data_IF_231940898376
#
_entry.id   IF_231940898376
#
_cell.length_a   1.000
_cell.length_b   1.000
_cell.length_c   1.000
_cell.angle_alpha   90.00
_cell.angle_beta   90.00
_cell.angle_gamma   90.00
#
_symmetry.space_group_name_H-M   'P 1'
#
loop_
_entity.id
_entity.type
_entity.pdbx_description
1 polymer ?
#
# COMPACT_ATOMS: atom_id res chain seq x y z
N UNK A 1 4.49 -15.46 10.65
CA UNK A 1 3.53 -15.19 9.40
C UNK A 1 3.55 -13.74 8.83
N UNK A 2 4.05 -13.98 7.62
CA UNK A 2 4.10 -12.46 6.50
C UNK A 2 3.50 -11.96 6.00
N UNK A 3 3.50 -10.63 6.51
CA UNK A 3 2.76 -9.81 6.50
C UNK A 3 2.51 -9.51 4.50
N UNK A 4 1.57 -10.56 3.68
CA UNK A 4 1.97 -10.48 2.32
C UNK A 4 0.13 -10.15 1.93
N UNK A 5 -0.19 -8.99 0.98
CA UNK A 5 -1.22 -8.85 0.65
C UNK A 5 -1.35 -9.16 -0.51
N UNK A 6 -2.26 -9.07 -1.47
CA UNK A 6 -2.81 -9.61 -2.79
C UNK A 6 -3.41 -8.60 -3.16
N UNK A 7 -3.56 -8.46 -4.93
CA UNK A 7 -4.19 -7.47 -5.19
C UNK A 7 -5.82 -7.87 -5.55
N UNK A 8 -6.48 -6.74 -4.66
CA UNK A 8 -7.75 -6.27 -4.39
C UNK A 8 -7.54 -7.20 -2.73
N UNK A 9 -6.97 -7.22 -2.05
CA UNK A 9 -7.08 -6.99 -0.75
C UNK A 9 -7.84 -5.61 0.04
N UNK A 10 -8.62 -5.81 0.77
CA UNK A 10 -8.87 -4.39 1.84
C UNK A 10 -8.15 -4.63 3.33
N UNK A 11 -7.22 -3.06 3.23
CA UNK A 11 -6.26 -2.76 4.08
C UNK A 11 -7.29 -1.43 4.48
N UNK A 12 -6.39 -0.87 5.38
CA UNK A 12 -6.45 0.35 6.10
C UNK A 12 -5.08 0.50 6.79
N UNK A 13 -4.80 1.95 6.84
CA UNK A 13 -3.61 2.72 6.91
C UNK A 13 -3.65 3.88 7.75
N UNK A 14 -2.75 4.42 8.51
CA UNK A 14 -3.12 5.60 9.01
C UNK A 14 -2.31 7.05 8.20
N UNK A 15 -2.92 7.57 8.26
CA UNK A 15 -2.67 9.10 7.26
C UNK A 15 -2.47 9.79 8.39
N UNK A 16 -1.09 10.80 8.55
CA UNK A 16 -0.60 11.80 9.74
C UNK A 16 -1.60 12.28 10.41
N UNK A 17 -1.77 11.73 11.40
CA UNK A 17 -2.76 11.87 12.48
C UNK A 17 -3.73 11.98 12.27
N UNK A 18 -4.69 11.63 11.05
CA UNK A 18 -5.74 11.41 10.97
C UNK A 18 -6.53 9.57 11.10
N UNK A 19 -7.50 9.75 11.03
CA UNK A 19 -8.39 8.72 11.07
C UNK A 19 -7.71 7.49 10.08
N UNK A 20 -7.74 6.17 10.20
CA UNK A 20 -7.20 5.34 9.50
C UNK A 20 -7.75 5.26 8.40
N UNK A 21 -7.18 5.35 7.28
CA UNK A 21 -8.30 5.37 5.75
C UNK A 21 -8.10 3.78 5.01
N UNK A 22 -9.28 3.79 4.86
CA UNK A 22 -9.81 2.18 4.08
C UNK A 22 -8.94 2.42 2.75
N UNK A 23 -8.60 1.43 2.10
CA UNK A 23 -8.44 1.09 0.69
C UNK A 23 -8.24 -0.68 0.23
N UNK A 24 -7.64 -0.67 -0.73
CA UNK A 24 -7.40 -2.17 -1.65
C UNK A 24 -6.54 -1.73 -1.89
N UNK A 25 -5.49 -3.00 -1.94
CA UNK A 25 -4.44 -2.91 -2.52
C UNK A 25 -4.06 -3.32 -4.57
N UNK A 26 -3.44 -2.58 -4.94
CA UNK A 26 -3.91 -2.06 -6.60
C UNK A 26 -2.91 -3.66 -6.79
N UNK A 27 -1.32 -3.60 -5.91
CA UNK A 27 -0.42 -4.55 -6.40
C UNK A 27 0.70 -4.71 -6.02
N UNK A 28 1.20 -5.61 -5.78
CA UNK A 28 2.62 -5.57 -4.93
C UNK A 28 3.71 -5.08 -5.87
N UNK A 29 4.65 -4.25 -5.24
CA UNK A 29 5.75 -3.72 -6.16
C UNK A 29 7.31 -4.67 -5.40
N UNK A 30 7.97 -5.64 -6.08
CA UNK A 30 9.09 -6.16 -5.27
C UNK A 30 10.50 -5.45 -6.59
N UNK A 31 9.97 -4.61 -7.24
CA UNK A 31 11.09 -3.68 -8.01
C UNK A 31 10.89 -2.37 -7.54
N UNK A 32 12.36 -1.52 -8.40
CA UNK A 32 12.35 -0.24 -8.55
C UNK A 32 11.09 0.47 -9.22
N UNK A 33 10.43 0.91 -9.02
CA UNK A 33 9.28 1.47 -10.43
C UNK A 33 8.47 2.85 -10.05
N UNK A 34 7.95 3.65 -10.81
CA UNK A 34 7.15 4.83 -10.50
C UNK A 34 5.56 4.38 -10.11
N UNK A 35 4.84 5.07 -8.67
CA UNK A 35 3.80 4.45 -8.89
C UNK A 35 3.12 5.44 -7.65
N UNK A 36 2.20 5.48 -7.31
CA UNK A 36 0.97 6.82 -6.83
C UNK A 36 2.40 8.23 -6.54
N UNK A 37 2.85 8.69 -8.09
CA UNK A 37 2.97 9.77 -8.10
C UNK A 37 4.57 10.27 -7.50
N UNK A 38 5.38 9.07 -7.49
CA UNK A 38 6.46 8.59 -6.81
C UNK A 38 7.13 7.95 -7.22
N UNK A 39 8.61 7.87 -6.83
CA UNK A 39 10.01 7.12 -7.24
C UNK A 39 9.68 6.12 -5.90
N UNK A 40 9.54 4.75 -6.49
CA UNK A 40 9.46 3.47 -5.56
C UNK A 40 10.79 2.71 -5.52
N UNK A 41 11.13 2.27 -4.60
CA UNK A 41 12.47 1.57 -4.33
C UNK A 41 12.00 0.31 -3.47
N UNK A 42 11.56 -0.38 -4.16
CA UNK A 42 11.10 -1.63 -3.22
C UNK A 42 11.69 -2.85 -3.72
N UNK A 43 12.08 -4.11 -3.31
CA UNK A 43 12.99 -5.29 -3.68
C UNK A 43 11.80 -6.59 -3.26
N UNK A 44 12.48 -7.30 -3.66
CA UNK A 44 11.69 -8.63 -3.56
C UNK A 44 11.70 -9.00 -1.98
N UNK A 45 13.22 -8.75 -1.16
CA UNK A 45 13.25 -8.16 0.13
C UNK A 45 12.34 -7.94 0.98
N UNK A 46 12.57 -6.55 0.34
CA UNK A 46 11.24 -5.49 0.70
C UNK A 46 10.33 -4.64 0.47
N UNK A 47 9.39 -5.63 0.06
CA UNK A 47 8.79 -5.03 -0.83
C UNK A 47 7.26 -4.29 -0.43
N UNK A 48 6.80 -3.15 -1.47
CA UNK A 48 5.99 -2.53 -1.14
C UNK A 48 4.76 -2.77 -1.84
N UNK A 49 3.76 -2.15 -1.37
CA UNK A 49 2.44 -2.29 -1.74
C UNK A 49 1.53 -0.49 -2.68
N UNK A 50 1.37 -0.83 -4.05
CA UNK A 50 0.45 0.14 -4.14
C UNK A 50 -1.34 0.15 -3.86
N UNK A 51 -1.55 0.92 -3.18
CA UNK A 51 -2.96 1.26 -2.58
C UNK A 51 -3.68 1.93 -3.19
N UNK A 52 -5.15 2.31 -3.18
CA UNK A 52 -6.02 3.29 -3.77
C UNK A 52 -6.97 2.88 -2.49
N UNK A 53 -7.23 4.44 -2.00
CA UNK A 53 -8.49 4.53 -0.73
C UNK A 53 -9.45 5.31 -1.72
N UNK A 54 -10.16 4.49 -0.93
CA UNK A 54 -12.19 4.19 -0.83
C UNK A 54 -12.52 5.84 -0.83
N UNK A 55 -12.11 6.38 0.00
CA UNK A 55 -12.59 7.89 0.38
C UNK A 55 -12.01 8.88 -0.64
N UNK A 56 -11.22 8.84 -1.75
CA UNK A 56 -10.92 9.79 -2.71
C UNK A 56 -10.46 9.36 -3.86
N UNK A 57 -10.32 8.28 -4.27
CA UNK A 57 -9.48 6.92 -5.34
C UNK A 57 -8.06 7.31 -5.82
N UNK A 58 -7.80 8.24 -4.70
CA UNK A 58 -6.38 8.34 -4.69
C UNK A 58 -5.42 7.20 -4.73
N UNK A 59 -4.54 7.34 -4.90
CA UNK A 59 -2.72 6.12 -5.44
C UNK A 59 -2.25 6.64 -4.12
N UNK A 60 -1.63 5.45 -2.83
CA UNK A 60 -0.36 5.66 -2.64
C UNK A 60 0.33 4.19 -2.39
N UNK A 61 1.60 4.74 -1.94
CA UNK A 61 2.33 3.04 -1.98
C UNK A 61 3.22 3.26 -0.09
N UNK A 62 2.79 2.35 0.10
CA UNK A 62 3.35 1.77 1.71
C UNK A 62 3.52 0.73 1.80
N UNK A 63 4.28 0.46 2.86
CA UNK A 63 5.28 -1.10 3.04
C UNK A 63 4.07 -2.04 4.05
N UNK A 64 4.44 -3.16 3.50
CA UNK A 64 3.51 -3.88 4.61
C UNK A 64 3.19 -3.52 6.26
N UNK A 65 4.18 -3.01 7.05
CA UNK A 65 4.04 -2.80 8.22
C UNK A 65 3.30 -1.46 8.12
N UNK A 66 3.10 -0.67 7.62
CA UNK A 66 1.30 0.14 7.51
C UNK A 66 0.33 -0.11 7.10
N UNK A 67 0.14 -1.14 6.49
CA UNK A 67 -0.74 -1.70 6.19
C UNK A 67 -1.64 -2.66 7.66
N UNK A 68 -2.78 -2.68 7.52
CA UNK A 68 -3.58 -3.91 7.76
C UNK A 68 -4.47 -3.79 7.35
N UNK A 69 -4.76 -5.53 7.58
CA UNK A 69 -6.19 -5.68 6.60
C UNK A 69 -7.53 -5.40 7.72
N UNK A 70 -8.76 -5.14 7.30
CA UNK A 70 -9.93 -4.59 6.66
C UNK A 70 -10.44 -5.71 7.66
#
# INVERSE_FOLDING_TARGET
MTDEFQQGDKVVWSSHGSDDTPGVVVRKITSETVAGGRKVKASEDDPQYLVRSEKGGGEAVHKPSALKRR
#
